data_IF_782259571803
#
_entry.id   IF_782259571803
#
_cell.length_a   1.000
_cell.length_b   1.000
_cell.length_c   1.000
_cell.angle_alpha   90.00
_cell.angle_beta   90.00
_cell.angle_gamma   90.00
#
_symmetry.space_group_name_H-M   'P 1'
#
loop_
_entity.id
_entity.type
_entity.pdbx_description
1 polymer ?
#
# COMPACT_ATOMS: atom_id res chain seq x y z
N UNK A 1 34.93 -18.55 -7.00
CA UNK A 1 34.64 -17.37 -6.47
C UNK A 1 33.61 -16.18 -7.33
N UNK A 2 32.53 -16.40 -7.97
CA UNK A 2 32.82 -14.55 -8.46
C UNK A 2 32.01 -13.64 -7.77
N UNK A 3 32.74 -12.67 -7.62
CA UNK A 3 32.17 -11.62 -6.69
C UNK A 3 30.86 -10.57 -7.87
N UNK A 4 29.86 -10.86 -7.49
CA UNK A 4 29.06 -9.83 -7.78
C UNK A 4 29.00 -8.33 -7.72
N UNK A 5 30.28 -7.52 -8.46
CA UNK A 5 30.11 -6.67 -8.62
C UNK A 5 28.38 -5.42 -8.50
N UNK A 6 28.60 -4.97 -7.30
CA UNK A 6 27.81 -3.77 -7.20
C UNK A 6 28.02 -2.97 -8.08
N UNK A 7 27.54 -3.09 -9.59
CA UNK A 7 27.71 -1.74 -10.50
C UNK A 7 26.41 -0.33 -9.91
N UNK A 8 27.62 0.45 -9.92
CA UNK A 8 27.00 1.96 -9.81
C UNK A 8 25.58 2.09 -10.79
N UNK A 9 24.59 1.85 -10.66
CA UNK A 9 23.38 2.44 -11.14
C UNK A 9 22.88 3.25 -10.81
N UNK A 10 23.53 4.20 -11.51
CA UNK A 10 22.33 5.99 -11.90
C UNK A 10 21.02 5.53 -11.95
N UNK A 11 20.82 6.91 -10.91
CA UNK A 11 19.14 7.24 -10.94
C UNK A 11 18.09 6.19 -9.59
N UNK A 12 18.40 5.74 -8.84
CA UNK A 12 18.14 5.14 -7.51
C UNK A 12 16.91 6.29 -7.20
N UNK A 13 15.76 6.13 -7.59
CA UNK A 13 15.18 7.55 -6.87
C UNK A 13 14.31 6.20 -5.36
N UNK A 14 14.69 6.77 -4.35
CA UNK A 14 13.96 7.07 -3.61
C UNK A 14 12.98 7.86 -3.15
N UNK A 15 12.15 7.30 -3.07
CA UNK A 15 10.83 7.76 -2.06
C UNK A 15 9.82 7.25 -1.17
N UNK A 16 9.92 7.47 0.02
CA UNK A 16 9.57 7.33 1.14
C UNK A 16 7.85 6.90 1.16
N UNK A 17 7.23 5.58 1.58
CA UNK A 17 6.15 5.63 1.64
C UNK A 17 5.59 6.73 3.11
N UNK A 18 4.63 7.34 3.24
CA UNK A 18 4.31 7.93 3.82
C UNK A 18 2.56 7.20 4.39
N UNK A 19 2.94 7.22 6.47
CA UNK A 19 1.48 6.95 6.88
C UNK A 19 1.33 7.99 7.46
N UNK A 20 0.48 8.66 7.78
CA UNK A 20 -0.33 9.43 8.94
C UNK A 20 -0.69 9.01 10.04
N UNK A 21 0.26 9.52 11.29
CA UNK A 21 -0.41 9.37 12.47
C UNK A 21 -0.85 7.78 13.07
N UNK A 22 -0.01 6.81 13.68
CA UNK A 22 -0.27 6.42 15.19
C UNK A 22 -1.44 4.87 14.24
N UNK A 23 -1.13 3.88 14.10
CA UNK A 23 -1.82 3.04 13.04
C UNK A 23 -2.28 2.57 14.44
N UNK A 24 -3.66 2.91 14.04
CA UNK A 24 -4.72 2.32 15.22
C UNK A 24 -5.36 1.31 14.41
N UNK A 25 -5.67 0.28 15.09
CA UNK A 25 -6.03 -0.95 14.61
C UNK A 25 -7.82 -0.98 14.20
N UNK A 26 -8.49 -1.51 12.89
CA UNK A 26 -9.91 -1.41 12.65
C UNK A 26 -10.59 -1.27 13.81
N UNK A 27 -12.06 -0.63 14.37
CA UNK A 27 -12.96 -0.45 14.90
C UNK A 27 -13.53 -1.94 14.73
N UNK A 28 -13.98 -2.77 15.48
CA UNK A 28 -14.78 -4.14 15.50
C UNK A 28 -15.88 -3.88 14.28
N UNK A 29 -16.24 -2.80 14.59
CA UNK A 29 -17.56 -2.46 12.97
C UNK A 29 -17.11 -2.88 11.84
N UNK A 30 -15.85 -2.42 11.36
CA UNK A 30 -15.67 -2.66 9.85
C UNK A 30 -14.50 -4.24 10.01
N UNK A 31 -15.36 -4.79 9.58
CA UNK A 31 -15.16 -6.09 9.37
C UNK A 31 -14.17 -6.19 7.99
N UNK A 32 -14.30 -5.09 6.82
CA UNK A 32 -13.43 -5.44 5.61
C UNK A 32 -13.29 -4.04 5.25
N UNK A 33 -12.68 -3.64 4.64
CA UNK A 33 -11.93 -2.64 3.80
C UNK A 33 -12.04 -2.74 2.37
N UNK A 34 -13.40 -2.55 2.21
CA UNK A 34 -13.42 -1.97 0.40
C UNK A 34 -12.97 -1.07 -0.31
N UNK A 35 -12.18 -0.78 -1.29
CA UNK A 35 -11.54 0.35 -2.07
C UNK A 35 -12.03 0.59 -3.26
N UNK A 36 -13.02 1.56 -3.77
CA UNK A 36 -13.19 2.09 -4.78
C UNK A 36 -12.08 2.36 -5.28
N UNK A 37 -11.31 2.23 -6.61
CA UNK A 37 -10.70 2.57 -7.26
C UNK A 37 -10.86 3.85 -8.29
N UNK A 38 -9.74 5.52 -8.28
CA UNK A 38 -10.26 6.02 -9.04
C UNK A 38 -10.57 5.38 -10.67
N UNK A 39 -11.17 6.09 -11.57
CA UNK A 39 -11.57 5.50 -12.97
C UNK A 39 -10.80 5.97 -13.88
N UNK A 40 -9.58 6.83 -13.73
CA UNK A 40 -8.47 7.08 -14.16
C UNK A 40 -7.20 5.60 -14.76
N UNK A 41 -7.48 5.12 -13.66
CA UNK A 41 -6.51 4.19 -13.93
C UNK A 41 -7.18 3.29 -14.77
N UNK A 42 -5.71 2.55 -15.46
CA UNK A 42 -6.31 1.56 -16.36
C UNK A 42 -6.48 0.34 -16.05
N UNK A 43 -7.36 -0.99 -16.11
CA UNK A 43 -7.55 -1.92 -15.77
C UNK A 43 -6.46 -3.10 -15.71
N UNK A 44 -5.55 -3.21 -15.62
CA UNK A 44 -4.37 -4.13 -15.91
C UNK A 44 -3.78 -3.29 -14.42
N UNK A 45 -3.73 -1.98 -14.18
CA UNK A 45 -3.50 -1.35 -12.37
C UNK A 45 -4.55 -1.94 -11.66
N UNK A 46 -5.66 -1.85 -12.27
CA UNK A 46 -7.01 -1.85 -11.44
C UNK A 46 -7.02 -3.35 -10.99
N UNK A 47 -6.58 -4.29 -12.04
CA UNK A 47 -6.16 -6.13 -11.55
C UNK A 47 -4.95 -6.41 -10.61
N UNK A 48 -3.99 -5.74 -10.73
CA UNK A 48 -2.67 -5.56 -10.02
C UNK A 48 -2.92 -5.06 -8.58
N UNK A 49 -3.64 -4.24 -8.18
CA UNK A 49 -4.26 -3.79 -6.76
C UNK A 49 -5.15 -4.24 -6.47
N UNK A 50 -5.92 -5.54 -7.44
CA UNK A 50 -6.97 -6.63 -6.61
C UNK A 50 -5.82 -7.89 -6.12
N UNK A 51 -4.72 -8.01 -7.17
CA UNK A 51 -3.69 -8.97 -6.72
C UNK A 51 -2.85 -8.98 -5.60
N UNK A 52 -2.84 -7.66 -5.30
CA UNK A 52 -1.90 -7.40 -3.78
C UNK A 52 -2.69 -7.23 -2.68
N UNK A 53 -4.61 -6.79 -2.67
CA UNK A 53 -5.05 -7.20 -1.73
C UNK A 53 -5.58 -8.62 -1.46
N UNK A 54 -5.60 -9.78 -2.98
CA UNK A 54 -5.34 -10.80 -2.51
C UNK A 54 -4.15 -11.63 -1.64
N UNK A 55 -3.51 -10.93 -2.26
CA UNK A 55 -1.59 -11.03 -1.63
C UNK A 55 -1.77 -11.35 0.05
N UNK A 56 -2.27 -9.98 0.19
CA UNK A 56 -2.39 -10.05 2.00
C UNK A 56 -3.67 -11.04 2.75
N UNK A 57 -4.94 -11.17 1.81
CA UNK A 57 -5.97 -11.73 2.27
C UNK A 57 -5.19 -13.51 2.57
N UNK A 58 -4.47 -13.54 1.54
CA UNK A 58 -4.09 -14.88 1.59
C UNK A 58 -3.08 -15.40 2.90
N UNK A 59 -2.52 -14.36 3.39
CA UNK A 59 -2.09 -14.57 4.50
C UNK A 59 -2.89 -14.35 6.10
N UNK A 60 -3.98 -13.93 5.65
CA UNK A 60 -4.85 -13.59 6.86
C UNK A 60 -5.35 -14.29 7.70
N UNK A 61 -5.90 -14.73 8.73
CA UNK A 61 -6.74 -15.89 8.76
C UNK A 61 -8.37 -15.07 8.34
N UNK A 62 -8.73 -14.14 8.33
CA UNK A 62 -10.08 -13.82 7.82
C UNK A 62 -9.65 -12.50 6.13
N UNK A 63 -10.46 -12.76 5.33
CA UNK A 63 -10.36 -11.95 4.17
C UNK A 63 -10.56 -10.47 4.53
N UNK A 64 -10.04 -9.48 4.46
CA UNK A 64 -10.09 -8.19 4.89
C UNK A 64 -9.78 -6.93 3.76
N UNK A 65 -9.51 -7.11 3.04
CA UNK A 65 -8.83 -6.17 1.51
C UNK A 65 -9.90 -6.66 0.41
N UNK A 66 -10.39 -5.75 -0.45
CA UNK A 66 -11.51 -6.33 -1.29
C UNK A 66 -11.05 -4.92 -2.01
N UNK A 67 -11.26 -5.11 -3.38
CA UNK A 67 -11.61 -4.41 -4.49
C UNK A 67 -12.93 -4.02 -5.04
N UNK A 68 -13.36 -3.21 -5.27
CA UNK A 68 -15.05 -2.72 -5.21
C UNK A 68 -14.96 -3.12 -6.77
N UNK A 69 -15.84 -3.25 -7.38
CA UNK A 69 -16.53 -3.53 -8.47
C UNK A 69 -17.29 -1.89 -9.35
N UNK A 70 -17.30 -0.96 -8.17
CA UNK A 70 -17.44 0.43 -8.80
C UNK A 70 -16.15 1.22 -8.72
N UNK A 71 -16.28 1.93 -9.76
CA UNK A 71 -14.85 3.23 -9.66
C UNK A 71 -15.32 4.51 -9.07
N UNK A 72 -14.27 4.69 -8.75
CA UNK A 72 -14.65 6.27 -8.11
C UNK A 72 -13.87 7.81 -9.02
N UNK A 73 -14.69 8.58 -8.85
CA UNK A 73 -14.39 9.95 -9.70
C UNK A 73 -13.54 11.15 -8.97
N UNK A 74 -13.12 10.13 -7.13
CA UNK A 74 -12.35 11.43 -6.30
C UNK A 74 -11.41 11.40 -7.01
N UNK A 75 -10.50 12.45 -6.88
CA UNK A 75 -9.42 12.92 -7.23
C UNK A 75 -8.17 12.98 -6.46
N UNK A 76 -8.54 13.03 -5.09
CA UNK A 76 -7.56 12.78 -3.82
C UNK A 76 -7.88 12.13 -2.50
N UNK A 77 -7.27 11.96 -1.80
CA UNK A 77 -8.16 11.14 -0.61
C UNK A 77 -9.13 12.26 0.43
N UNK A 78 -10.25 11.68 1.24
CA UNK A 78 -10.88 12.41 2.09
C UNK A 78 -11.59 12.07 2.84
N UNK A 79 -11.66 12.28 4.36
CA UNK A 79 -12.47 11.79 5.22
C UNK A 79 -14.03 11.83 4.64
N UNK A 80 -14.45 10.58 4.42
CA UNK A 80 -15.64 10.92 3.36
C UNK A 80 -16.97 9.72 3.68
N UNK A 81 -16.35 8.44 4.44
CA UNK A 81 -16.68 7.31 4.01
C UNK A 81 -16.53 5.93 3.50
N UNK A 82 -15.45 6.23 2.82
CA UNK A 82 -15.38 6.01 1.39
C UNK A 82 -13.54 5.27 1.13
N UNK A 83 -13.57 4.47 1.38
CA UNK A 83 -12.08 3.87 0.91
C UNK A 83 -11.52 4.04 -0.45
N UNK A 84 -10.37 4.91 -0.96
CA UNK A 84 -10.18 5.03 -2.23
C UNK A 84 -8.51 4.68 -2.31
N UNK A 85 -8.46 4.49 -3.39
CA UNK A 85 -7.23 4.52 -4.30
C UNK A 85 -6.91 5.42 -5.58
N UNK A 86 -6.38 6.81 -5.17
CA UNK A 86 -6.76 7.95 -6.35
C UNK A 86 -4.87 7.57 -6.44
N UNK A 87 -4.84 8.71 -7.60
CA UNK A 87 -3.83 9.70 -8.15
C UNK A 87 -3.51 10.85 -8.59
N UNK A 88 -2.94 11.53 -8.00
CA UNK A 88 -2.77 13.25 -8.15
C UNK A 88 -0.91 13.41 -8.15
N UNK A 89 -0.72 14.48 -9.35
CA UNK A 89 0.64 14.93 -9.03
C UNK A 89 0.85 16.11 -7.76
N UNK A 90 1.80 15.61 -6.67
CA UNK A 90 1.81 16.04 -5.50
C UNK A 90 3.23 16.93 -5.67
N UNK A 91 4.20 16.79 -6.48
CA UNK A 91 5.25 17.39 -7.24
C UNK A 91 6.37 16.30 -5.99
N UNK A 92 7.57 16.91 -5.89
CA UNK A 92 8.36 15.88 -5.19
C UNK A 92 8.06 15.71 -4.11
N UNK A 93 8.82 14.48 -4.06
CA UNK A 93 8.28 14.15 -1.89
C UNK A 93 8.06 12.31 -1.89
N UNK A 94 6.97 11.82 -1.54
CA UNK A 94 6.40 10.63 -1.62
C UNK A 94 6.03 10.33 -2.47
N UNK A 95 5.99 8.65 -3.07
CA UNK A 95 5.43 7.66 -3.95
C UNK A 95 4.38 7.44 -4.25
N UNK A 96 4.21 7.04 -2.88
CA UNK A 96 2.57 6.74 -2.35
C UNK A 96 2.26 7.59 -0.85
N UNK A 97 1.22 7.19 -0.49
CA UNK A 97 0.77 7.52 0.90
C UNK A 97 -0.77 6.44 1.07
N UNK A 98 -0.47 5.83 2.16
CA UNK A 98 -1.61 5.90 2.93
C UNK A 98 -2.35 6.80 4.21
N UNK A 99 -3.61 6.89 4.04
CA UNK A 99 -3.91 7.85 5.02
C UNK A 99 -4.86 7.29 5.49
N UNK A 100 -5.06 6.99 7.38
CA UNK A 100 -5.73 6.64 8.48
C UNK A 100 -6.81 8.17 8.56
N UNK A 101 -7.98 7.60 8.58
CA UNK A 101 -8.83 8.45 9.59
C UNK A 101 -9.32 7.62 10.70
N UNK A 102 -9.56 8.28 11.99
CA UNK A 102 -10.14 8.05 13.06
C UNK A 102 -10.93 9.15 13.44
N UNK A 103 -11.75 9.21 14.37
CA UNK A 103 -12.33 10.10 15.32
C UNK A 103 -11.99 10.21 16.54
N UNK A 104 -11.65 11.66 16.65
CA UNK A 104 -10.42 11.91 18.09
C UNK A 104 -11.08 11.40 19.50
N UNK A 105 -12.79 10.40 19.14
CA UNK A 105 -12.99 10.20 20.28
C UNK A 105 -12.94 8.80 20.46
N UNK A 106 -12.16 8.21 19.33
CA UNK A 106 -12.06 6.55 19.26
C UNK A 106 -10.68 6.74 18.89
N UNK A 107 -10.07 5.25 19.55
CA UNK A 107 -8.66 4.32 19.11
C UNK A 107 -8.45 3.90 18.07
N UNK A 108 -9.40 4.16 17.03
CA UNK A 108 -9.39 2.86 16.20
C UNK A 108 -9.62 3.69 14.90
N UNK A 109 -9.28 2.82 13.67
CA UNK A 109 -9.35 3.27 12.18
C UNK A 109 -10.99 3.07 11.88
N UNK A 110 -11.07 3.76 11.16
CA UNK A 110 -12.76 3.67 10.28
C UNK A 110 -12.84 4.19 9.12
N UNK A 111 -11.41 4.28 8.47
CA UNK A 111 -11.13 4.57 6.72
C UNK A 111 -9.98 4.60 6.35
N UNK A 112 -9.72 4.10 5.43
CA UNK A 112 -8.10 4.11 5.08
C UNK A 112 -8.25 4.48 3.25
N UNK A 113 -7.39 5.49 2.94
CA UNK A 113 -7.46 5.94 1.91
C UNK A 113 -5.76 5.76 1.01
N UNK A 114 -5.71 5.49 -0.15
CA UNK A 114 -4.62 5.47 -0.80
C UNK A 114 -3.95 6.51 -1.55
N UNK A 115 -3.02 6.77 -1.91
CA UNK A 115 -2.94 8.15 -3.15
C UNK A 115 -1.48 7.79 -3.83
N UNK A 116 -1.46 7.54 -5.23
CA UNK A 116 -0.18 7.37 -5.82
C UNK A 116 0.02 9.21 -6.34
N UNK A 117 1.28 8.69 -6.29
CA UNK A 117 2.13 10.61 -6.47
C UNK A 117 2.20 10.32 -8.22
N UNK A 118 1.66 10.77 -8.87
CA UNK A 118 2.08 10.73 -10.69
C UNK A 118 3.02 11.65 -11.20
N UNK A 119 3.67 12.83 -9.88
CA UNK A 119 5.63 13.10 -10.23
C UNK A 119 6.37 12.03 -10.55
N UNK A 120 6.08 10.52 -9.90
CA UNK A 120 6.89 9.72 -10.53
C UNK A 120 6.34 9.02 -11.22
N UNK A 121 7.73 7.87 -12.25
CA UNK A 121 6.83 7.26 -13.29
C UNK A 121 6.75 5.81 -12.45
N UNK A 122 5.12 5.46 -12.78
CA UNK A 122 4.69 4.04 -12.62
C UNK A 122 4.74 3.41 -13.71
N UNK A 123 4.84 1.42 -13.37
CA UNK A 123 4.82 0.55 -14.83
C UNK A 123 4.18 -0.45 -13.97
N UNK A 124 3.43 -1.78 -15.03
CA UNK A 124 2.72 -2.71 -14.22
C UNK A 124 3.30 -3.66 -13.99
N UNK A 125 5.40 -3.53 -13.89
CA UNK A 125 5.88 -4.06 -13.57
C UNK A 125 7.20 -3.83 -13.15
N UNK A 126 8.37 -4.37 -13.10
CA UNK A 126 9.93 -3.99 -12.36
C UNK A 126 10.56 -3.41 -13.61
N UNK A 127 9.74 -2.73 -14.56
CA UNK A 127 10.66 -1.93 -15.37
C UNK A 127 11.65 -0.68 -15.16
N UNK A 128 12.86 -1.02 -15.78
CA UNK A 128 14.02 -0.10 -15.28
C UNK A 128 13.11 1.82 -15.33
N UNK A 129 13.66 2.13 -14.12
CA UNK A 129 13.09 3.63 -13.91
C UNK A 129 12.06 3.96 -13.55
N UNK A 130 11.24 2.90 -13.08
CA UNK A 130 9.66 2.70 -13.12
C UNK A 130 9.36 2.53 -11.45
N UNK A 131 8.78 2.79 -10.72
CA UNK A 131 8.12 1.77 -9.61
C UNK A 131 7.45 1.01 -10.09
N UNK A 132 7.09 -0.56 -9.12
CA UNK A 132 6.17 -1.42 -10.01
C UNK A 132 5.33 -0.93 -9.09
N UNK A 133 3.59 -0.50 -10.13
CA UNK A 133 2.72 0.45 -9.10
C UNK A 133 1.96 -1.47 -8.18
N UNK A 134 2.17 -2.59 -8.21
CA UNK A 134 1.44 -3.70 -7.75
C UNK A 134 2.97 -3.88 -6.31
N UNK A 135 3.92 -3.10 -6.15
CA UNK A 135 4.23 -3.53 -5.07
C UNK A 135 4.48 -2.42 -4.31
N UNK A 136 4.18 -1.36 -5.14
CA UNK A 136 3.93 -0.06 -4.11
C UNK A 136 2.41 0.04 -3.10
N UNK A 137 1.84 -0.45 -4.00
CA UNK A 137 0.09 -1.42 -3.25
C UNK A 137 0.89 -2.09 -2.82
N UNK A 138 1.11 -2.73 -2.61
CA UNK A 138 1.16 -4.18 -0.95
C UNK A 138 1.65 -3.46 -0.01
N UNK A 139 2.49 -2.48 -0.15
CA UNK A 139 3.46 -1.82 0.75
C UNK A 139 2.16 -0.81 1.62
N UNK A 140 1.23 -0.21 0.89
CA UNK A 140 0.25 1.21 1.73
C UNK A 140 -0.61 -0.12 1.98
N UNK A 141 -1.19 -1.04 1.34
CA UNK A 141 -2.11 -2.07 2.18
C UNK A 141 -1.66 -2.60 3.24
N UNK A 142 -0.15 -2.95 3.65
CA UNK A 142 -0.21 -3.34 4.90
C UNK A 142 -0.03 -2.15 5.81
N UNK A 143 0.02 -0.84 5.52
CA UNK A 143 -0.51 0.55 6.56
C UNK A 143 -1.80 0.35 6.67
N UNK A 144 -2.30 -0.20 5.88
CA UNK A 144 -4.39 -0.29 5.85
C UNK A 144 -4.67 -1.36 7.10
N UNK A 145 -3.62 -2.57 6.90
CA UNK A 145 -3.60 -3.59 7.86
C UNK A 145 -2.97 -3.18 9.47
N UNK A 146 -2.72 -1.96 9.24
CA UNK A 146 -1.91 -1.48 11.14
C UNK A 146 -0.15 -2.17 10.84
N UNK A 147 -0.05 -2.19 9.86
CA UNK A 147 1.78 -2.95 9.94
C UNK A 147 2.43 -1.54 9.93
N UNK A 148 3.82 -1.72 10.60
CA UNK A 148 4.54 -0.44 10.53
C UNK A 148 5.43 -0.91 9.61
N UNK A 149 6.23 0.23 9.63
CA UNK A 149 7.59 0.23 8.54
C UNK A 149 8.59 -0.84 8.89
N UNK A 150 9.31 -1.98 8.12
CA UNK A 150 10.32 -2.89 8.71
C UNK A 150 11.66 -2.26 8.26
N UNK A 151 12.31 -2.45 9.23
CA UNK A 151 13.57 -2.02 9.02
C UNK A 151 14.81 -2.60 7.96
N UNK A 152 14.21 -3.49 7.51
CA UNK A 152 14.44 -4.74 6.52
C UNK A 152 14.60 -4.33 5.54
N UNK A 153 15.53 -4.29 4.28
CA UNK A 153 15.49 -3.89 3.01
C UNK A 153 14.68 -5.07 2.12
N UNK A 154 14.47 -5.96 2.57
CA UNK A 154 13.75 -7.09 1.80
C UNK A 154 12.10 -7.16 2.45
N UNK A 155 11.74 -6.36 3.01
CA UNK A 155 10.41 -6.54 3.67
C UNK A 155 9.71 -5.23 3.00
N UNK A 156 8.41 -5.80 2.64
CA UNK A 156 7.44 -4.88 1.87
C UNK A 156 7.46 -3.48 2.33
N UNK A 157 7.25 -3.63 3.33
CA UNK A 157 6.61 -2.67 4.65
C UNK A 157 8.24 -1.61 5.43
N UNK A 158 8.89 -2.18 4.18
CA UNK A 158 10.11 -1.08 4.54
C UNK A 158 10.19 0.08 3.62
N UNK A 159 10.56 1.10 3.92
CA UNK A 159 9.96 2.65 4.16
C UNK A 159 10.68 3.05 2.68
N UNK A 160 11.49 2.34 2.12
CA UNK A 160 12.08 3.13 0.35
C UNK A 160 11.42 2.14 -0.09
N UNK A 161 10.41 2.48 -1.90
CA UNK A 161 10.29 1.92 -2.85
C UNK A 161 11.68 2.18 -4.11
N UNK A 162 12.03 1.35 -4.98
CA UNK A 162 12.77 1.06 -5.91
C UNK A 162 12.49 1.12 -7.17
N UNK A 163 12.85 1.90 -8.06
CA UNK A 163 12.44 1.88 -9.69
C UNK A 163 13.04 0.72 -10.17
N UNK A 164 12.53 -0.22 -10.99
CA UNK A 164 12.94 -1.25 -11.60
C UNK A 164 13.35 -2.49 -11.02
N UNK A 165 12.19 -2.75 -9.96
CA UNK A 165 12.18 -3.95 -9.05
C UNK A 165 10.71 -3.99 -8.88
N UNK A 166 10.59 -5.71 -8.75
CA UNK A 166 9.06 -5.94 -8.14
C UNK A 166 9.71 -6.98 -6.58
N UNK A 167 8.45 -6.45 -5.79
CA UNK A 167 8.36 -6.63 -4.91
C UNK A 167 7.41 -6.90 -3.98
N UNK A 168 6.44 -7.85 -4.68
CA UNK A 168 5.02 -7.97 -4.72
C UNK A 168 4.85 -9.31 -3.77
N UNK A 169 6.23 -9.99 -3.30
CA UNK A 169 5.73 -11.41 -1.97
C UNK A 169 6.02 -10.83 -0.82
N UNK A 170 5.05 -10.97 0.12
CA UNK A 170 5.71 -10.42 1.13
C UNK A 170 6.23 -11.60 2.41
N UNK A 171 7.28 -11.42 3.10
CA UNK A 171 8.52 -11.44 3.42
C UNK A 171 7.49 -12.55 5.14
N UNK A 172 8.48 -13.46 6.12
CA UNK A 172 7.52 -14.03 6.87
C UNK A 172 7.38 -12.59 7.78
N UNK A 173 8.12 -11.53 7.70
CA UNK A 173 7.69 -10.77 8.86
C UNK A 173 6.66 -10.02 8.78
N UNK A 174 7.13 -9.51 7.57
CA UNK A 174 5.36 -9.13 6.80
C UNK A 174 4.10 -9.73 7.18
N UNK A 175 4.18 -11.14 6.83
CA UNK A 175 3.02 -11.73 7.11
C UNK A 175 3.17 -11.64 8.83
N UNK A 176 3.64 -11.90 9.33
CA UNK A 176 3.16 -11.78 11.26
C UNK A 176 2.97 -10.77 11.86
N UNK A 177 3.59 -9.23 11.47
CA UNK A 177 3.22 -8.55 11.73
C UNK A 177 1.36 -8.37 11.18
N UNK A 178 1.24 -8.34 9.58
CA UNK A 178 -0.43 -8.22 9.57
C UNK A 178 -1.30 -9.42 10.33
N UNK A 179 -0.96 -10.61 10.08
CA UNK A 179 -1.45 -11.68 11.44
C UNK A 179 -1.93 -11.04 12.95
N UNK A 180 -0.98 -10.64 13.85
CA UNK A 180 -0.52 -9.94 14.65
C UNK A 180 -1.36 -8.78 14.92
N UNK A 181 -1.45 -8.13 13.93
CA UNK A 181 -2.04 -6.86 14.20
C UNK A 181 -3.71 -7.19 13.82
N UNK A 182 -4.27 -7.57 13.03
CA UNK A 182 -5.59 -8.20 12.66
C UNK A 182 -5.99 -9.31 13.79
N UNK A 183 -5.25 -9.66 14.45
CA UNK A 183 -5.86 -10.86 15.54
C UNK A 183 -6.27 -9.91 16.68
N UNK A 184 -5.78 -8.64 16.73
CA UNK A 184 -6.54 -7.61 18.23
C UNK A 184 -7.90 -7.31 17.40
N UNK A 185 -8.18 -7.26 16.85
CA UNK A 185 -9.88 -6.38 16.08
C UNK A 185 -11.02 -7.74 15.25
N UNK A 186 -10.52 -8.93 14.95
CA UNK A 186 -11.21 -9.81 14.67
C UNK A 186 -11.89 -10.34 15.89
N UNK A 187 -11.17 -10.53 17.17
CA UNK A 187 -12.02 -10.80 18.21
C UNK A 187 -13.08 -9.92 18.76
#
# INVERSE_FOLDING_TARGET
MSAIMIGTVLGVGIAHAYTHSLLAPWGSDYQTCTYKVQNTFGSLTKSQFADAMNHWNAQLTKSFLFKSSVDTQDTQASWNGVKTVTKYNYGAGFVARNIAYHPWLYSYTVESDIEFNTYYPFANSGLAGYYDVQSVMTHELGHTLSVNHSTNAIDRMYPDSFTGVERRVTTSDDRTAARDSTARWFN
#
